data_IF_842037899342
#
_entry.id   IF_842037899342
#
_cell.length_a   1.000
_cell.length_b   1.000
_cell.length_c   1.000
_cell.angle_alpha   90.00
_cell.angle_beta   90.00
_cell.angle_gamma   90.00
#
_symmetry.space_group_name_H-M   'P 1'
#
loop_
_entity.id
_entity.type
_entity.pdbx_description
1 polymer ?
#
# COMPACT_ATOMS: atom_id res chain seq x y z
N UNK A 1 5.69 -31.86 51.54
CA UNK A 1 5.46 -30.88 51.38
C UNK A 1 4.31 -30.93 50.35
N UNK A 2 3.48 -29.83 50.84
CA UNK A 2 2.06 -29.77 49.81
C UNK A 2 2.29 -28.98 48.73
N UNK A 3 2.59 -28.58 47.64
CA UNK A 3 2.96 -27.53 47.06
C UNK A 3 1.60 -26.85 46.16
N UNK A 4 0.74 -27.37 45.96
CA UNK A 4 -0.58 -26.80 45.87
C UNK A 4 -1.79 -28.00 46.18
N UNK A 5 -2.46 -27.00 46.39
CA UNK A 5 -4.19 -27.35 46.89
C UNK A 5 -5.12 -27.27 46.49
N UNK A 6 -6.38 -27.62 45.60
CA UNK A 6 -7.43 -27.85 44.92
C UNK A 6 -8.64 -27.90 46.07
N UNK A 7 -9.46 -27.35 46.10
CA UNK A 7 -10.31 -27.15 47.29
C UNK A 7 -11.59 -27.29 46.57
N UNK A 8 -12.72 -28.05 47.30
CA UNK A 8 -14.14 -27.72 46.94
C UNK A 8 -15.45 -28.66 47.78
N UNK A 9 -16.90 -27.55 47.48
CA UNK A 9 -17.92 -28.44 47.94
C UNK A 9 -17.81 -30.03 47.83
N UNK A 10 -19.13 -30.46 48.52
CA UNK A 10 -19.20 -31.85 48.48
C UNK A 10 -19.74 -31.82 46.92
N UNK A 11 -20.80 -31.02 46.75
CA UNK A 11 -21.59 -30.43 45.76
C UNK A 11 -20.93 -30.89 44.15
N UNK A 12 -19.78 -30.13 44.47
CA UNK A 12 -18.81 -30.16 43.00
C UNK A 12 -17.83 -31.42 43.07
N UNK A 13 -17.48 -32.48 43.92
CA UNK A 13 -16.60 -33.45 43.71
C UNK A 13 -16.48 -33.86 42.65
N UNK A 14 -17.78 -34.55 41.86
CA UNK A 14 -17.27 -35.20 40.52
C UNK A 14 -16.97 -34.37 39.14
N UNK A 15 -17.03 -32.89 39.55
CA UNK A 15 -16.32 -32.23 38.37
C UNK A 15 -15.12 -31.54 39.09
N UNK A 16 -14.70 -31.40 40.55
CA UNK A 16 -13.44 -31.55 40.51
C UNK A 16 -12.31 -32.26 40.55
N UNK A 17 -13.34 -33.55 40.99
CA UNK A 17 -12.06 -35.11 40.39
C UNK A 17 -11.67 -35.04 39.26
N UNK A 18 -12.18 -35.01 38.14
CA UNK A 18 -12.25 -34.83 36.47
C UNK A 18 -11.36 -34.02 36.38
N UNK A 19 -11.45 -32.64 37.13
CA UNK A 19 -9.90 -31.32 36.81
C UNK A 19 -8.84 -31.67 37.44
N UNK A 20 -8.68 -32.34 39.09
CA UNK A 20 -7.83 -33.03 39.84
C UNK A 20 -7.13 -33.61 38.18
N UNK A 21 -7.80 -34.96 38.13
CA UNK A 21 -6.89 -35.69 36.86
C UNK A 21 -6.67 -35.32 35.91
N UNK A 22 -6.99 -34.24 35.11
CA UNK A 22 -6.46 -33.48 34.18
C UNK A 22 -5.70 -32.68 34.72
N UNK A 23 -5.09 -32.51 35.49
CA UNK A 23 -4.18 -31.21 36.37
C UNK A 23 -3.08 -32.36 35.97
N UNK A 24 -3.00 -33.45 37.02
CA UNK A 24 -1.97 -34.29 37.40
C UNK A 24 -1.96 -34.80 35.87
N UNK A 25 -2.29 -35.01 34.75
CA UNK A 25 -2.11 -35.56 33.47
C UNK A 25 -1.37 -34.33 33.19
N UNK A 26 -1.39 -33.32 33.96
CA UNK A 26 -0.01 -32.21 33.10
C UNK A 26 1.04 -32.25 33.78
N UNK A 27 1.15 -33.02 34.76
CA UNK A 27 2.32 -32.61 35.87
C UNK A 27 2.27 -31.69 37.07
N UNK A 28 0.72 -31.52 37.43
CA UNK A 28 0.59 -30.39 38.67
C UNK A 28 0.66 -31.64 39.50
N UNK A 29 1.67 -31.43 40.50
CA UNK A 29 1.89 -32.17 41.74
C UNK A 29 0.83 -31.50 42.90
N UNK A 30 -0.40 -32.10 43.06
CA UNK A 30 -1.35 -30.95 43.45
C UNK A 30 -2.34 -32.09 44.44
N UNK A 31 -2.97 -31.50 45.58
CA UNK A 31 -4.09 -32.58 46.34
C UNK A 31 -5.11 -31.77 46.89
N UNK A 32 -6.29 -32.58 46.82
CA UNK A 32 -7.34 -32.36 46.57
C UNK A 32 -7.72 -31.95 48.03
N UNK A 33 -8.60 -31.47 48.66
CA UNK A 33 -8.93 -30.68 49.39
C UNK A 33 -10.71 -30.96 49.71
N UNK A 34 -11.49 -31.86 50.02
CA UNK A 34 -12.88 -31.53 50.04
C UNK A 34 -13.02 -30.63 51.53
N UNK A 35 -13.42 -30.02 51.24
CA UNK A 35 -13.96 -29.12 52.23
C UNK A 35 -15.19 -29.46 53.00
N UNK A 36 -15.61 -29.74 53.75
CA UNK A 36 -16.65 -30.14 54.65
C UNK A 36 -17.42 -28.81 55.44
N UNK A 37 -18.54 -28.02 54.99
CA UNK A 37 -18.89 -26.66 55.82
C UNK A 37 -19.50 -26.88 56.84
N UNK A 38 -19.37 -28.14 57.39
CA UNK A 38 -19.67 -28.05 58.97
C UNK A 38 -18.97 -28.36 59.99
N UNK A 39 -17.59 -28.50 59.18
CA UNK A 39 -16.31 -28.51 60.12
C UNK A 39 -14.93 -27.53 59.34
N UNK A 40 -14.89 -26.47 59.02
CA UNK A 40 -14.28 -25.76 58.11
C UNK A 40 -13.25 -26.06 58.42
N UNK A 41 -13.03 -25.76 60.08
CA UNK A 41 -11.20 -25.76 60.68
C UNK A 41 -10.60 -26.77 60.50
N UNK A 42 -11.28 -27.64 59.87
CA UNK A 42 -9.92 -28.76 59.41
C UNK A 42 -9.69 -29.30 58.46
N UNK A 43 -9.99 -28.40 57.42
CA UNK A 43 -9.53 -27.74 56.13
C UNK A 43 -8.14 -26.52 56.24
N UNK A 44 -8.67 -25.93 56.97
CA UNK A 44 -7.62 -23.86 57.48
C UNK A 44 -6.31 -24.70 57.46
N UNK A 45 -5.85 -25.74 58.33
CA UNK A 45 -4.40 -25.72 58.91
C UNK A 45 -4.24 -26.02 57.04
N UNK A 46 -4.34 -26.83 56.62
CA UNK A 46 -3.94 -27.50 55.20
C UNK A 46 -3.79 -26.53 54.22
N UNK A 47 -4.98 -25.63 54.29
CA UNK A 47 -5.28 -24.83 53.10
C UNK A 47 -4.08 -23.38 53.34
N UNK A 48 -4.33 -22.98 54.70
CA UNK A 48 -2.90 -22.25 54.94
C UNK A 48 -1.25 -22.53 54.66
N UNK A 49 -1.18 -24.25 55.23
CA UNK A 49 -0.05 -24.21 54.67
C UNK A 49 0.50 -24.68 53.32
N UNK A 50 -0.36 -24.61 52.77
CA UNK A 50 -0.28 -25.03 51.14
C UNK A 50 1.26 -23.50 50.54
N UNK A 51 1.39 -23.64 49.29
CA UNK A 51 1.87 -22.25 48.43
C UNK A 51 0.84 -21.73 47.48
N UNK A 52 -0.15 -22.77 46.95
CA UNK A 52 -1.25 -22.43 46.32
C UNK A 52 -2.66 -22.86 47.16
N UNK A 53 -3.09 -22.49 46.71
CA UNK A 53 -4.51 -22.74 46.54
C UNK A 53 -5.66 -22.34 45.59
N UNK A 54 -6.09 -23.12 44.99
CA UNK A 54 -7.45 -22.77 44.23
C UNK A 54 -8.32 -23.29 44.68
N UNK A 55 -9.57 -22.41 44.74
CA UNK A 55 -10.63 -22.25 45.05
C UNK A 55 -11.42 -22.37 43.91
N UNK A 56 -12.49 -23.40 43.98
CA UNK A 56 -13.53 -23.41 43.01
C UNK A 56 -14.79 -22.73 43.36
N UNK A 57 -15.11 -22.17 42.58
CA UNK A 57 -16.43 -20.97 42.45
C UNK A 57 -17.38 -21.53 41.04
N UNK A 58 -18.53 -22.60 42.04
CA UNK A 58 -20.31 -22.72 41.83
C UNK A 58 -21.30 -22.36 41.84
N UNK A 59 -22.61 -22.51 41.70
CA UNK A 59 -23.43 -21.99 42.47
C UNK A 59 -24.02 -22.57 43.80
N UNK A 60 -23.46 -23.77 43.99
CA UNK A 60 -23.27 -23.89 45.28
C UNK A 60 -22.26 -23.16 46.23
N UNK A 61 -21.23 -22.72 45.66
CA UNK A 61 -20.59 -22.04 46.66
C UNK A 61 -21.24 -20.60 46.72
N UNK A 62 -21.81 -20.15 46.03
CA UNK A 62 -22.47 -18.81 46.25
C UNK A 62 -23.80 -18.46 46.70
N UNK A 63 -24.64 -20.12 47.31
CA UNK A 63 -25.64 -19.98 48.19
C UNK A 63 -25.65 -19.91 49.61
N UNK A 64 -26.16 -19.54 50.40
CA UNK A 64 -25.75 -20.02 52.27
C UNK A 64 -25.03 -21.25 52.42
N UNK A 65 -25.15 -22.05 52.06
CA UNK A 65 -24.41 -23.27 52.03
C UNK A 65 -22.86 -23.00 52.01
N UNK A 66 -22.50 -22.33 51.21
CA UNK A 66 -21.23 -22.04 50.54
C UNK A 66 -20.48 -20.90 51.82
N UNK A 67 -20.95 -20.61 52.61
CA UNK A 67 -20.90 -18.94 53.68
C UNK A 67 -19.37 -19.31 54.24
N UNK A 68 -19.01 -20.45 54.67
CA UNK A 68 -17.58 -21.01 55.50
C UNK A 68 -16.69 -21.45 54.13
N UNK A 69 -17.20 -21.70 53.14
CA UNK A 69 -15.81 -21.94 52.03
C UNK A 69 -15.46 -19.97 51.90
N UNK A 70 -16.69 -19.15 51.04
CA UNK A 70 -16.06 -18.00 51.01
C UNK A 70 -15.19 -17.52 52.48
N UNK A 71 -15.60 -17.33 53.33
CA UNK A 71 -14.76 -17.06 54.45
C UNK A 71 -13.45 -17.34 54.32
N UNK A 72 -13.17 -18.97 54.56
CA UNK A 72 -11.62 -19.67 54.09
C UNK A 72 -11.28 -19.07 52.84
N UNK A 73 -11.67 -18.81 51.82
CA UNK A 73 -11.35 -18.61 50.43
C UNK A 73 -10.96 -16.82 50.60
N UNK A 74 -11.38 -16.02 51.08
CA UNK A 74 -10.84 -14.80 51.84
C UNK A 74 -9.69 -14.57 52.51
N UNK A 75 -9.72 -15.18 53.74
CA UNK A 75 -8.43 -15.54 54.55
C UNK A 75 -7.22 -15.92 53.96
N UNK A 76 -7.73 -17.34 53.23
CA UNK A 76 -6.30 -17.50 51.88
C UNK A 76 -5.91 -16.44 50.49
N UNK A 77 -7.07 -15.56 50.58
CA UNK A 77 -6.51 -14.26 49.70
C UNK A 77 -5.85 -13.19 50.75
N UNK A 78 -6.36 -13.11 51.43
CA UNK A 78 -5.53 -12.01 51.90
C UNK A 78 -4.10 -12.55 51.87
N UNK A 79 -3.72 -13.89 52.95
CA UNK A 79 -2.36 -14.30 52.95
C UNK A 79 -1.90 -14.31 51.70
N UNK A 80 -2.30 -13.96 50.32
CA UNK A 80 -1.48 -13.98 48.85
C UNK A 80 -1.54 -15.45 48.40
N UNK A 81 -1.96 -16.08 48.54
CA UNK A 81 -2.03 -17.51 48.27
C UNK A 81 -3.17 -17.94 47.30
N UNK A 82 -4.49 -17.49 47.58
CA UNK A 82 -5.48 -17.88 46.58
C UNK A 82 -5.75 -17.37 45.23
N UNK A 83 -5.96 -18.52 44.27
CA UNK A 83 -6.36 -18.67 43.62
C UNK A 83 -7.50 -18.76 42.81
N UNK A 84 -8.42 -18.25 41.87
CA UNK A 84 -9.94 -18.15 41.47
C UNK A 84 -10.24 -19.27 40.24
N UNK A 85 -10.83 -20.25 40.71
CA UNK A 85 -11.53 -21.09 39.33
C UNK A 85 -12.94 -20.90 38.95
N UNK A 86 -13.63 -21.01 38.09
CA UNK A 86 -14.89 -20.82 37.90
C UNK A 86 -15.26 -21.86 36.93
N UNK A 87 -16.22 -22.70 37.97
CA UNK A 87 -16.95 -24.10 37.64
C UNK A 87 -17.80 -24.02 36.59
N UNK A 88 -18.62 -22.88 36.91
CA UNK A 88 -19.67 -22.35 36.04
C UNK A 88 -19.80 -20.78 35.86
N UNK A 89 -20.75 -20.56 34.91
CA UNK A 89 -20.69 -18.83 34.98
C UNK A 89 -21.22 -18.25 35.92
N UNK A 90 -20.35 -18.19 36.97
CA UNK A 90 -20.84 -16.96 38.39
C UNK A 90 -19.64 -16.27 38.74
N UNK A 91 -20.60 -15.21 38.75
CA UNK A 91 -19.44 -14.06 39.30
C UNK A 91 -18.36 -14.70 40.46
N UNK A 92 -16.92 -14.34 40.62
CA UNK A 92 -16.27 -14.86 42.13
C UNK A 92 -17.22 -13.71 42.69
N UNK A 93 -17.10 -13.79 43.89
CA UNK A 93 -17.44 -13.10 45.25
C UNK A 93 -17.01 -11.76 45.12
N UNK A 94 -17.36 -10.74 45.93
CA UNK A 94 -17.15 -9.57 45.88
C UNK A 94 -15.49 -9.44 46.41
N UNK A 95 -14.58 -8.27 46.26
CA UNK A 95 -13.46 -8.27 46.68
C UNK A 95 -12.25 -8.62 46.06
N UNK A 96 -12.56 -10.05 45.26
CA UNK A 96 -11.40 -10.62 44.69
C UNK A 96 -10.90 -10.26 42.77
N UNK A 97 -11.33 -8.69 43.05
CA UNK A 97 -10.34 -7.68 42.09
C UNK A 97 -9.19 -8.03 42.10
N UNK A 98 -8.30 -8.11 41.19
CA UNK A 98 -6.93 -8.49 40.91
C UNK A 98 -6.51 -10.27 41.56
N UNK A 99 -7.04 -10.66 42.17
CA UNK A 99 -6.71 -12.37 42.31
C UNK A 99 -7.29 -12.76 40.38
N UNK A 100 -5.92 -14.00 40.51
CA UNK A 100 -6.15 -14.26 39.13
C UNK A 100 -7.55 -15.35 38.87
N UNK A 101 -8.59 -14.69 38.40
CA UNK A 101 -9.82 -16.06 38.15
C UNK A 101 -9.56 -16.34 36.55
N UNK A 102 -9.75 -17.83 36.79
CA UNK A 102 -9.41 -18.61 35.44
C UNK A 102 -11.20 -19.30 34.86
N UNK A 103 -11.62 -19.25 33.96
CA UNK A 103 -12.98 -19.62 33.36
C UNK A 103 -12.85 -20.94 32.65
N UNK A 104 -13.20 -22.04 33.76
CA UNK A 104 -13.79 -23.27 33.67
C UNK A 104 -15.17 -23.98 32.84
N UNK A 105 -16.09 -22.67 32.88
CA UNK A 105 -17.34 -22.69 32.86
C UNK A 105 -17.62 -23.67 31.86
N UNK A 106 -16.40 -23.67 30.32
CA UNK A 106 -16.81 -24.53 29.09
C UNK A 106 -15.77 -25.40 28.97
N UNK A 107 -15.07 -25.60 29.97
CA UNK A 107 -14.32 -26.93 30.05
C UNK A 107 -14.96 -27.97 30.18
N UNK A 108 -14.74 -29.31 28.84
CA UNK A 108 -15.16 -30.53 28.30
C UNK A 108 -14.30 -31.91 29.13
N UNK A 109 -13.53 -31.50 30.13
CA UNK A 109 -12.54 -32.83 30.21
C UNK A 109 -11.42 -32.78 29.58
N UNK A 110 -11.22 -32.05 28.68
CA UNK A 110 -9.98 -32.17 27.43
C UNK A 110 -8.93 -31.57 28.39
N UNK A 111 -7.72 -32.65 28.73
CA UNK A 111 -6.62 -32.71 28.92
C UNK A 111 -5.28 -31.64 28.41
N UNK A 112 -5.48 -30.88 27.02
CA UNK A 112 -5.09 -29.98 26.20
C UNK A 112 -5.83 -28.70 25.94
N UNK A 113 -6.87 -28.52 26.79
CA UNK A 113 -7.37 -27.15 26.76
C UNK A 113 -7.03 -26.15 27.54
N UNK A 114 -6.60 -25.04 26.28
CA UNK A 114 -5.44 -23.59 27.01
C UNK A 114 -6.05 -23.14 28.24
N UNK A 115 -7.59 -23.51 28.75
CA UNK A 115 -8.00 -22.81 30.20
C UNK A 115 -7.36 -23.76 31.37
N UNK A 116 -7.32 -25.29 30.99
CA UNK A 116 -6.69 -25.93 32.11
C UNK A 116 -5.12 -25.74 32.16
N UNK A 117 -5.06 -25.69 30.78
CA UNK A 117 -2.79 -25.07 30.77
C UNK A 117 -2.62 -23.90 31.06
N UNK A 118 -3.11 -22.87 31.04
CA UNK A 118 -3.51 -21.28 32.17
C UNK A 118 -2.97 -22.19 33.53
N UNK A 119 -4.25 -22.90 33.85
CA UNK A 119 -4.73 -22.96 35.57
C UNK A 119 -3.13 -24.10 35.72
N UNK A 120 -2.93 -24.50 35.27
CA UNK A 120 -1.70 -25.92 35.54
C UNK A 120 -0.62 -24.35 35.50
N UNK A 121 -0.23 -23.55 34.56
CA UNK A 121 0.76 -22.80 34.42
C UNK A 121 0.97 -21.75 35.89
N UNK A 122 -0.55 -21.50 35.87
CA UNK A 122 -0.58 -20.35 37.17
C UNK A 122 -0.37 -21.11 38.21
N UNK A 123 -1.12 -21.52 38.81
CA UNK A 123 -0.51 -22.88 39.70
C UNK A 123 0.93 -23.01 40.29
N UNK A 124 1.59 -23.51 39.42
CA UNK A 124 2.88 -23.83 39.67
C UNK A 124 3.62 -22.14 39.61
N UNK A 125 3.36 -21.26 39.06
CA UNK A 125 3.87 -19.94 39.25
C UNK A 125 3.61 -19.42 40.56
N UNK A 126 2.30 -19.37 41.07
CA UNK A 126 2.12 -18.77 41.81
C UNK A 126 2.41 -20.08 43.49
N UNK A 127 2.60 -21.24 43.25
CA UNK A 127 3.16 -21.86 44.43
C UNK A 127 4.83 -21.59 44.31
N UNK A 128 5.23 -21.27 43.17
CA UNK A 128 7.00 -21.15 43.72
C UNK A 128 6.83 -19.20 43.52
N UNK A 129 5.93 -18.60 44.33
CA UNK A 129 6.10 -17.47 45.18
C UNK A 129 6.18 -16.62 43.64
N UNK A 130 5.71 -16.58 42.21
CA UNK A 130 6.28 -15.93 41.24
C UNK A 130 4.09 -15.38 40.64
N UNK A 131 4.43 -14.17 40.14
CA UNK A 131 2.75 -13.74 39.67
C UNK A 131 2.73 -14.62 37.98
N UNK A 132 1.33 -15.45 37.95
CA UNK A 132 1.13 -16.12 37.29
C UNK A 132 1.26 -15.35 35.73
N UNK A 133 1.44 -15.95 35.11
CA UNK A 133 1.92 -15.93 33.43
C UNK A 133 0.12 -15.38 32.88
N UNK A 134 0.24 -14.71 31.94
CA UNK A 134 -0.97 -13.77 31.28
C UNK A 134 -1.21 -14.88 30.76
N UNK A 135 -3.12 -15.12 30.80
CA UNK A 135 -3.68 -16.15 30.24
C UNK A 135 -3.95 -16.55 28.70
N UNK A 136 -3.94 -17.34 28.30
CA UNK A 136 -4.31 -17.47 26.65
C UNK A 136 -5.76 -17.74 26.20
N UNK A 137 -6.29 -18.65 27.42
CA UNK A 137 -7.70 -18.84 26.84
C UNK A 137 -8.65 -17.86 26.71
N UNK A 138 -8.48 -16.59 27.32
CA UNK A 138 -9.36 -15.61 27.23
C UNK A 138 -9.16 -15.26 25.66
N UNK A 139 -7.97 -14.78 25.46
CA UNK A 139 -7.17 -14.31 24.13
C UNK A 139 -8.06 -15.05 23.00
N UNK A 140 -7.35 -16.52 23.41
CA UNK A 140 -7.95 -17.47 21.94
C UNK A 140 -9.42 -17.41 21.84
N UNK A 141 -9.96 -17.25 23.04
CA UNK A 141 -11.68 -17.48 22.72
C UNK A 141 -12.57 -16.13 21.53
N UNK A 142 -11.79 -15.44 22.30
CA UNK A 142 -11.62 -13.59 21.31
C UNK A 142 -11.21 -14.19 19.87
N UNK A 143 -10.20 -14.24 19.50
CA UNK A 143 -9.79 -14.89 18.07
C UNK A 143 -10.71 -16.01 17.40
N UNK A 144 -11.13 -17.03 17.95
CA UNK A 144 -12.17 -17.86 17.69
C UNK A 144 -13.85 -16.97 17.12
N UNK A 145 -13.66 -16.27 18.06
CA UNK A 145 -15.31 -15.91 17.94
C UNK A 145 -15.31 -14.41 16.88
N UNK A 146 -13.70 -13.57 16.69
CA UNK A 146 -13.75 -12.95 15.45
C UNK A 146 -12.89 -13.62 14.22
N UNK A 147 -12.51 -14.92 14.12
CA UNK A 147 -12.04 -15.96 13.25
C UNK A 147 -13.54 -16.09 12.59
N UNK A 148 -14.36 -16.33 12.81
CA UNK A 148 -15.66 -16.15 12.18
C UNK A 148 -16.46 -15.61 11.25
N UNK A 149 -15.78 -14.24 11.79
CA UNK A 149 -16.38 -12.44 11.50
C UNK A 149 -15.34 -11.85 10.19
N UNK A 150 -14.56 -13.15 10.32
CA UNK A 150 -13.21 -12.35 9.49
C UNK A 150 -12.92 -12.83 7.72
N UNK A 151 -14.17 -13.75 7.49
CA UNK A 151 -14.17 -14.13 5.89
C UNK A 151 -14.33 -13.02 4.91
N UNK A 152 -14.79 -11.65 5.62
CA UNK A 152 -15.31 -10.62 4.91
C UNK A 152 -14.19 -9.38 4.51
N UNK A 153 -12.82 -9.54 5.24
CA UNK A 153 -12.18 -8.54 5.08
C UNK A 153 -10.38 -8.66 4.91
N UNK A 154 -10.07 -10.08 5.64
CA UNK A 154 -8.78 -10.79 4.91
C UNK A 154 -8.38 -11.47 4.04
N UNK A 155 -9.54 -12.07 3.69
CA UNK A 155 -9.84 -12.62 2.35
C UNK A 155 -9.37 -11.91 1.17
N UNK A 156 -9.64 -10.65 1.07
CA UNK A 156 -9.51 -10.35 -0.08
C UNK A 156 -8.08 -10.11 0.32
N UNK A 157 -7.13 -9.30 1.19
CA UNK A 157 -5.63 -9.19 1.31
C UNK A 157 -4.72 -10.41 1.20
N UNK A 158 -4.85 -11.69 1.63
CA UNK A 158 -4.44 -12.59 1.56
C UNK A 158 -4.56 -13.89 0.23
N UNK A 159 -5.90 -13.26 -0.71
CA UNK A 159 -5.59 -13.87 -1.60
C UNK A 159 -4.98 -12.82 -2.71
N UNK A 160 -5.00 -11.63 -2.16
CA UNK A 160 -3.92 -10.54 -3.26
C UNK A 160 -2.84 -11.12 -2.83
N UNK A 161 -2.47 -11.35 -2.31
CA UNK A 161 -0.23 -11.91 -1.75
C UNK A 161 -0.20 -13.06 -2.01
N UNK A 162 -1.10 -14.27 -2.27
CA UNK A 162 -1.09 -15.56 -2.99
C UNK A 162 -1.44 -15.60 -3.84
N UNK A 163 -2.18 -14.39 -4.60
CA UNK A 163 -2.09 -14.75 -6.40
C UNK A 163 -1.06 -13.62 -6.80
N UNK A 164 -0.48 -12.71 -6.02
CA UNK A 164 0.56 -11.77 -6.34
C UNK A 164 2.14 -13.25 -6.31
N UNK A 165 2.10 -13.74 -5.74
CA UNK A 165 3.21 -14.96 -5.42
C UNK A 165 3.00 -15.98 -6.30
N UNK A 166 1.37 -16.43 -6.90
CA UNK A 166 1.41 -17.25 -8.05
C UNK A 166 1.21 -16.70 -9.21
N UNK A 167 1.03 -15.75 -9.78
CA UNK A 167 1.49 -14.90 -10.56
C UNK A 167 2.48 -14.55 -11.12
N UNK A 168 3.46 -14.51 -9.78
CA UNK A 168 5.29 -14.60 -10.37
C UNK A 168 5.64 -16.02 -10.41
N UNK A 169 5.06 -17.24 -10.09
CA UNK A 169 5.67 -18.06 -9.49
C UNK A 169 4.91 -19.40 -11.13
N UNK A 170 3.44 -18.64 -11.89
CA UNK A 170 2.86 -19.24 -12.69
C UNK A 170 3.21 -18.24 -14.23
N UNK A 171 4.11 -17.52 -13.76
CA UNK A 171 4.37 -16.60 -15.48
C UNK A 171 3.32 -15.98 -15.94
N UNK A 172 2.68 -15.53 -15.19
CA UNK A 172 1.67 -14.40 -15.41
C UNK A 172 1.92 -13.10 -15.37
N UNK A 173 3.24 -12.79 -14.63
CA UNK A 173 4.04 -11.69 -14.89
C UNK A 173 4.50 -11.47 -15.94
N UNK A 174 4.75 -12.58 -16.67
CA UNK A 174 5.52 -12.37 -18.23
C UNK A 174 4.25 -12.68 -19.03
N UNK A 175 2.86 -12.53 -18.86
CA UNK A 175 1.91 -11.42 -19.83
C UNK A 175 1.61 -10.08 -19.64
N UNK A 176 2.37 -9.21 -20.18
CA UNK A 176 2.12 -7.82 -20.92
C UNK A 176 0.67 -7.88 -20.85
N UNK A 177 0.17 -6.60 -19.99
CA UNK A 177 -1.31 -6.10 -19.90
C UNK A 177 -1.88 -5.90 -21.71
N UNK A 178 -3.11 -6.18 -22.11
CA UNK A 178 -3.68 -6.18 -23.63
C UNK A 178 -2.80 -4.79 -24.03
N UNK A 179 -3.08 -3.99 -22.87
CA UNK A 179 -2.61 -2.31 -23.59
C UNK A 179 -1.49 -2.36 -23.49
N UNK A 180 -0.50 -2.77 -22.21
CA UNK A 180 0.85 -2.61 -22.58
C UNK A 180 1.69 -3.57 -23.59
N UNK A 181 0.74 -4.26 -24.28
CA UNK A 181 1.14 -5.17 -25.36
C UNK A 181 0.98 -4.42 -27.14
N UNK A 182 0.00 -3.87 -26.40
CA UNK A 182 -0.37 -2.93 -27.76
C UNK A 182 0.42 -1.58 -27.60
N UNK A 183 0.94 -1.02 -25.94
CA UNK A 183 1.83 0.22 -26.47
C UNK A 183 3.35 -0.35 -26.73
N UNK A 184 4.10 -1.76 -26.46
CA UNK A 184 5.50 -2.01 -26.76
C UNK A 184 5.45 -2.62 -28.45
N UNK A 185 4.23 -3.07 -28.72
CA UNK A 185 3.86 -3.17 -30.18
C UNK A 185 4.19 -1.91 -31.03
N UNK A 186 4.22 -0.69 -30.70
CA UNK A 186 4.24 0.52 -31.49
C UNK A 186 5.46 1.02 -31.21
N UNK A 187 6.22 0.68 -29.99
CA UNK A 187 7.63 1.11 -29.88
C UNK A 187 8.90 0.22 -31.01
N UNK A 188 8.83 1.62 -32.19
CA UNK A 188 10.16 1.73 -33.11
C UNK A 188 11.21 1.01 -32.37
N UNK A 189 11.83 -0.09 -32.97
CA UNK A 189 13.35 -0.56 -33.20
C UNK A 189 14.52 0.52 -33.11
N UNK A 190 15.37 0.85 -31.78
CA UNK A 190 16.16 1.87 -31.84
C UNK A 190 15.59 3.30 -31.86
N UNK A 191 14.64 3.58 -31.40
CA UNK A 191 13.59 4.57 -31.24
C UNK A 191 14.14 4.89 -29.59
N UNK A 192 14.62 5.99 -29.11
CA UNK A 192 14.82 6.18 -27.67
C UNK A 192 13.22 6.80 -27.42
N UNK A 193 12.60 7.81 -28.23
CA UNK A 193 11.85 8.75 -28.04
C UNK A 193 10.49 7.78 -27.84
N UNK A 194 10.53 6.41 -27.93
CA UNK A 194 9.09 5.29 -27.97
C UNK A 194 9.32 5.14 -27.09
N UNK A 195 10.34 4.48 -26.45
CA UNK A 195 11.11 4.44 -25.56
C UNK A 195 10.58 5.08 -23.93
N UNK A 196 11.04 6.05 -24.04
CA UNK A 196 10.56 7.09 -22.85
C UNK A 196 9.27 7.10 -22.79
N UNK A 197 8.55 7.14 -23.92
CA UNK A 197 6.93 7.08 -23.63
C UNK A 197 6.69 5.82 -23.05
N UNK A 198 6.80 4.85 -23.75
CA UNK A 198 6.17 3.67 -22.79
C UNK A 198 6.88 3.35 -21.56
N UNK A 199 8.26 3.80 -21.53
CA UNK A 199 8.11 3.99 -19.26
C UNK A 199 7.96 5.10 -18.96
N UNK A 200 6.94 5.96 -19.49
CA UNK A 200 6.32 7.00 -18.81
C UNK A 200 5.21 5.70 -18.24
N UNK A 201 4.06 5.42 -18.89
CA UNK A 201 2.69 4.62 -18.64
C UNK A 201 2.95 3.40 -18.15
N UNK A 202 4.29 2.62 -18.79
CA UNK A 202 4.36 1.31 -18.08
C UNK A 202 5.81 1.13 -17.69
N UNK A 203 6.09 1.75 -16.44
CA UNK A 203 7.21 2.11 -15.76
C UNK A 203 7.59 0.89 -14.71
N UNK A 204 6.56 0.10 -14.99
CA UNK A 204 6.50 -1.40 -13.68
C UNK A 204 5.94 -2.38 -14.29
N UNK A 205 5.72 -2.65 -15.77
CA UNK A 205 5.05 -3.38 -16.81
C UNK A 205 6.11 -4.33 -17.16
N UNK A 206 5.63 -5.85 -18.00
CA UNK A 206 6.58 -6.31 -18.67
C UNK A 206 7.70 -6.30 -18.84
N UNK A 207 7.56 -5.76 -20.03
CA UNK A 207 8.71 -5.18 -20.66
C UNK A 207 9.29 -4.18 -20.46
N UNK A 208 9.07 -3.09 -19.21
CA UNK A 208 9.91 -2.21 -18.54
C UNK A 208 11.24 -2.36 -18.46
N UNK A 209 11.52 -3.95 -17.75
CA UNK A 209 13.02 -4.12 -17.87
C UNK A 209 14.16 -3.71 -18.95
N UNK A 210 12.97 -4.57 -20.15
CA UNK A 210 13.90 -4.85 -21.28
C UNK A 210 13.78 -3.16 -22.15
N UNK A 211 13.02 -2.71 -21.74
CA UNK A 211 12.66 -0.83 -21.95
C UNK A 211 14.05 -0.36 -21.79
N UNK A 212 13.93 -0.42 -20.17
CA UNK A 212 15.30 0.37 -19.47
C UNK A 212 16.51 -0.06 -20.33
N UNK A 213 17.09 -1.25 -20.60
CA UNK A 213 18.03 -1.83 -20.66
C UNK A 213 18.14 -1.28 -22.72
N UNK A 214 17.74 -1.28 -23.28
CA UNK A 214 17.33 -0.92 -25.03
C UNK A 214 17.35 1.00 -24.31
N UNK A 215 17.10 1.24 -23.48
CA UNK A 215 17.47 3.41 -23.48
C UNK A 215 18.68 3.29 -22.92
N UNK A 216 19.10 2.25 -22.14
CA UNK A 216 20.86 2.18 -21.10
C UNK A 216 21.54 1.99 -22.49
N UNK A 217 21.09 1.33 -23.31
CA UNK A 217 22.45 0.89 -24.79
C UNK A 217 22.58 1.79 -25.75
N UNK A 218 21.71 3.14 -25.24
CA UNK A 218 21.79 4.15 -26.29
C UNK A 218 23.23 5.01 -26.81
N UNK A 219 23.29 4.62 -27.84
CA UNK A 219 24.00 5.34 -28.53
C UNK A 219 23.89 6.59 -29.17
N UNK A 220 24.28 8.31 -28.73
CA UNK A 220 24.90 9.05 -29.45
C UNK A 220 25.60 9.71 -30.29
N UNK A 221 25.29 10.20 -31.19
CA UNK A 221 26.11 10.57 -32.67
C UNK A 221 25.74 12.01 -32.62
N UNK A 222 26.60 12.57 -33.56
CA UNK A 222 26.90 14.09 -34.23
C UNK A 222 26.56 14.04 -35.81
N UNK A 223 25.65 13.69 -36.53
CA UNK A 223 25.55 13.94 -37.73
C UNK A 223 25.39 15.21 -38.64
N UNK A 224 25.79 15.80 -40.02
CA UNK A 224 25.26 17.11 -40.34
C UNK A 224 24.49 17.05 -40.83
N UNK A 225 23.21 17.28 -40.58
CA UNK A 225 21.69 17.20 -41.00
C UNK A 225 21.00 19.06 -40.60
N UNK A 226 19.83 19.08 -41.43
CA UNK A 226 19.62 20.28 -41.72
C UNK A 226 18.26 20.81 -40.55
N UNK A 227 19.00 21.73 -40.34
CA UNK A 227 17.96 22.57 -39.15
C UNK A 227 16.95 23.98 -39.94
N UNK A 228 16.01 23.78 -39.86
CA UNK A 228 14.97 24.56 -40.28
C UNK A 228 14.65 26.32 -39.07
N UNK A 229 15.40 26.98 -40.06
CA UNK A 229 15.63 28.61 -39.52
C UNK A 229 14.96 29.41 -39.94
N UNK A 230 14.20 30.30 -39.41
CA UNK A 230 14.14 31.89 -40.11
C UNK A 230 14.43 32.73 -39.53
N UNK A 231 14.86 33.86 -41.27
CA UNK A 231 15.95 34.95 -41.05
C UNK A 231 15.05 35.47 -41.53
N UNK A 232 15.38 36.88 -41.06
CA UNK A 232 14.14 38.46 -41.75
C UNK A 232 14.77 38.80 -42.24
N UNK A 233 15.09 39.45 -43.52
CA UNK A 233 15.28 40.71 -44.40
C UNK A 233 14.28 41.68 -44.70
N UNK A 234 14.93 43.20 -44.39
CA UNK A 234 14.38 44.12 -44.94
C UNK A 234 13.63 43.95 -46.33
N UNK A 235 12.35 44.77 -46.40
CA UNK A 235 11.72 44.61 -47.30
C UNK A 235 10.84 45.56 -47.76
N UNK A 236 11.11 46.21 -49.01
CA UNK A 236 10.36 47.77 -48.93
C UNK A 236 9.31 47.47 -50.59
N UNK A 237 8.43 47.57 -50.72
CA UNK A 237 7.71 47.02 -52.20
C UNK A 237 7.35 48.49 -52.22
N UNK A 238 7.66 48.95 -53.37
CA UNK A 238 7.50 50.45 -54.35
C UNK A 238 6.47 50.12 -55.06
N UNK A 239 5.26 51.36 -54.75
CA UNK A 239 3.93 51.73 -55.63
C UNK A 239 4.56 52.21 -57.25
N UNK A 240 5.32 52.52 -57.56
CA UNK A 240 6.12 53.15 -58.63
C UNK A 240 5.86 52.62 -60.01
N UNK A 241 5.57 50.93 -59.90
CA UNK A 241 5.82 49.75 -61.43
C UNK A 241 4.29 49.31 -60.61
N UNK A 242 3.63 49.81 -59.91
CA UNK A 242 2.17 48.92 -59.99
C UNK A 242 0.83 49.61 -60.48
N UNK A 243 0.47 49.02 -61.59
CA UNK A 243 -1.25 49.10 -61.98
C UNK A 243 -2.10 49.41 -60.76
N UNK A 244 -2.96 50.29 -61.07
CA UNK A 244 -3.95 50.50 -60.42
C UNK A 244 -4.82 49.89 -60.26
N UNK A 245 -5.47 49.61 -58.79
CA UNK A 245 -6.56 48.49 -58.54
C UNK A 245 -7.61 49.42 -58.04
N UNK A 246 -9.28 48.72 -58.62
CA UNK A 246 -10.27 48.96 -58.21
C UNK A 246 -10.60 49.43 -56.90
N UNK A 247 -9.60 49.38 -55.91
CA UNK A 247 -9.52 50.15 -54.65
C UNK A 247 -8.74 49.46 -53.70
N UNK A 248 -8.89 50.29 -51.97
CA UNK A 248 -7.65 50.04 -51.25
C UNK A 248 -7.01 48.18 -50.65
N UNK A 249 -8.29 47.87 -50.74
CA UNK A 249 -8.22 46.37 -50.26
C UNK A 249 -7.56 45.60 -51.66
N UNK A 250 -7.52 45.59 -53.28
CA UNK A 250 -7.20 45.10 -54.20
C UNK A 250 -5.62 45.65 -54.14
N UNK A 251 -5.28 46.97 -53.75
CA UNK A 251 -4.08 47.34 -53.91
C UNK A 251 -3.36 46.95 -53.72
N UNK A 252 -3.87 46.46 -51.67
CA UNK A 252 -2.83 46.26 -50.84
C UNK A 252 -2.87 44.14 -50.71
N UNK A 253 -3.51 43.78 -51.54
CA UNK A 253 -3.72 42.52 -52.09
C UNK A 253 -2.49 42.03 -53.34
N UNK A 254 -2.77 43.03 -54.50
CA UNK A 254 -1.23 42.95 -55.12
C UNK A 254 -0.22 43.55 -54.97
N UNK A 255 -0.31 44.93 -53.49
CA UNK A 255 1.01 44.76 -53.50
C UNK A 255 1.78 43.74 -52.48
N UNK A 256 0.95 42.82 -51.82
CA UNK A 256 1.77 41.88 -51.08
C UNK A 256 2.01 40.60 -51.75
N UNK A 257 1.13 40.31 -53.02
CA UNK A 257 1.94 39.57 -54.17
C UNK A 257 3.32 39.89 -54.48
N UNK A 258 3.47 41.16 -54.54
CA UNK A 258 4.70 41.78 -55.47
C UNK A 258 5.62 41.28 -54.29
N UNK A 259 5.68 41.98 -53.17
CA UNK A 259 6.09 41.55 -52.11
C UNK A 259 6.37 40.35 -51.50
N UNK A 260 5.54 39.18 -52.05
CA UNK A 260 5.92 37.72 -51.95
C UNK A 260 7.34 37.58 -53.09
N UNK A 261 6.89 37.88 -54.24
CA UNK A 261 7.67 37.65 -55.42
C UNK A 261 8.99 38.26 -55.22
N UNK A 262 9.19 39.71 -54.48
CA UNK A 262 10.34 39.99 -54.11
C UNK A 262 10.65 39.17 -52.95
N UNK A 263 10.37 38.55 -51.61
CA UNK A 263 10.63 38.25 -50.84
C UNK A 263 11.74 36.57 -51.67
N UNK A 264 10.65 35.91 -51.70
CA UNK A 264 11.32 35.13 -53.05
C UNK A 264 12.52 35.42 -53.71
N UNK A 265 12.76 36.10 -54.27
CA UNK A 265 14.15 36.20 -54.77
C UNK A 265 15.21 36.73 -53.88
N UNK A 266 14.66 38.02 -52.97
CA UNK A 266 16.11 38.49 -51.56
C UNK A 266 16.36 37.07 -51.28
N UNK A 267 15.32 36.20 -50.66
CA UNK A 267 15.63 35.16 -50.08
C UNK A 267 16.79 33.60 -50.47
N UNK A 268 16.72 33.89 -52.15
CA UNK A 268 17.32 33.27 -52.74
C UNK A 268 19.09 33.25 -51.96
N UNK A 269 19.16 34.89 -52.09
CA UNK A 269 20.46 35.22 -52.31
C UNK A 269 21.42 34.03 -50.38
N UNK A 270 20.42 33.51 -49.92
CA UNK A 270 20.68 32.99 -48.52
C UNK A 270 21.17 31.31 -49.11
N UNK A 271 20.60 31.22 -50.22
CA UNK A 271 21.27 29.68 -50.66
C UNK A 271 22.45 29.92 -51.79
N UNK A 272 22.58 31.33 -52.19
CA UNK A 272 24.28 31.51 -53.17
C UNK A 272 24.70 31.80 -52.16
N UNK A 273 24.99 32.38 -51.18
CA UNK A 273 25.71 32.81 -49.79
C UNK A 273 26.15 31.41 -49.09
N UNK A 274 25.69 30.02 -49.45
CA UNK A 274 26.10 28.63 -48.99
C UNK A 274 25.48 28.88 -47.38
N UNK A 275 24.66 29.64 -47.47
CA UNK A 275 23.82 29.66 -45.71
C UNK A 275 23.28 28.55 -45.23
N UNK A 276 22.24 28.29 -46.34
CA UNK A 276 21.13 26.72 -46.51
C UNK A 276 20.49 26.60 -47.28
N UNK A 277 20.02 25.54 -47.38
CA UNK A 277 18.90 25.36 -48.70
C UNK A 277 17.38 26.48 -48.44
N UNK A 278 16.97 27.45 -49.44
CA UNK A 278 16.13 28.13 -49.08
C UNK A 278 14.34 26.96 -49.29
N UNK A 279 13.86 26.69 -48.37
CA UNK A 279 12.31 26.01 -48.42
C UNK A 279 11.18 27.05 -48.74
N UNK A 280 11.13 27.91 -48.22
CA UNK A 280 10.09 28.87 -48.50
C UNK A 280 10.31 30.58 -48.21
N UNK A 281 9.68 31.14 -48.39
CA UNK A 281 9.51 33.34 -47.73
C UNK A 281 7.76 33.65 -48.00
N UNK A 282 8.24 33.78 -46.74
CA UNK A 282 6.45 34.83 -46.59
C UNK A 282 7.17 36.11 -46.38
N UNK A 283 6.39 37.12 -46.46
CA UNK A 283 6.04 38.91 -46.43
C UNK A 283 5.19 38.76 -45.08
N UNK A 284 6.39 39.66 -44.24
CA UNK A 284 5.29 40.64 -42.83
C UNK A 284 5.29 41.98 -43.64
N UNK A 285 4.44 42.52 -44.09
CA UNK A 285 4.05 44.09 -44.34
C UNK A 285 3.84 44.70 -42.66
N UNK A 286 4.32 45.41 -43.12
CA UNK A 286 4.45 46.51 -41.60
C UNK A 286 3.83 47.85 -41.71
N UNK A 287 4.75 49.00 -42.82
CA UNK A 287 4.32 50.46 -42.92
C UNK A 287 3.36 50.73 -44.44
N UNK A 288 2.61 50.67 -44.45
CA UNK A 288 1.74 50.78 -45.71
C UNK A 288 1.50 52.08 -46.33
N UNK A 289 1.53 52.44 -47.36
CA UNK A 289 1.59 53.83 -48.12
C UNK A 289 0.58 53.22 -49.05
N UNK A 290 -0.86 54.28 -49.23
CA UNK A 290 -1.38 53.64 -50.85
C UNK A 290 -2.04 55.09 -51.39
N UNK A 291 -1.85 55.71 -52.45
CA UNK A 291 -2.09 56.33 -52.91
C UNK A 291 -2.77 56.45 -54.40
N UNK A 292 -3.77 57.34 -54.04
CA UNK A 292 -4.57 57.52 -55.56
C UNK A 292 -3.80 57.92 -57.23
N UNK A 293 -4.34 56.91 -58.13
CA UNK A 293 -3.19 57.22 -59.45
C UNK A 293 -4.24 56.58 -60.62
N UNK A 294 -4.56 57.71 -61.51
CA UNK A 294 -5.27 56.82 -62.68
C UNK A 294 -6.50 56.88 -62.29
N UNK A 295 -7.13 56.98 -61.58
CA UNK A 295 -8.69 56.93 -61.07
C UNK A 295 -8.38 55.07 -59.84
N UNK A 296 -7.41 54.82 -59.96
CA UNK A 296 -7.42 53.54 -58.93
C UNK A 296 -6.61 53.70 -57.47
N UNK A 297 -6.33 52.90 -57.22
CA UNK A 297 -5.51 52.83 -56.41
C UNK A 297 -4.36 52.07 -55.94
N UNK A 298 -2.85 52.75 -55.53
CA UNK A 298 -1.79 51.80 -55.61
C UNK A 298 -1.29 51.82 -54.35
N UNK A 299 -0.76 50.38 -53.67
CA UNK A 299 -0.14 50.41 -52.25
C UNK A 299 1.10 50.12 -52.18
N UNK A 300 2.29 50.50 -51.26
CA UNK A 300 3.39 50.46 -51.08
C UNK A 300 3.70 49.93 -49.59
N UNK A 301 4.64 48.98 -49.37
CA UNK A 301 4.71 48.94 -47.86
C UNK A 301 6.17 48.82 -47.64
N UNK A 302 6.96 49.04 -46.35
CA UNK A 302 7.99 48.27 -45.59
C UNK A 302 7.93 47.61 -44.66
N UNK A 303 8.34 46.32 -45.03
CA UNK A 303 8.35 45.12 -43.99
C UNK A 303 9.90 44.46 -43.77
N UNK A 304 9.27 43.04 -43.69
CA UNK A 304 10.37 42.08 -43.59
C UNK A 304 10.21 41.29 -44.49
N UNK A 305 10.92 40.53 -45.18
CA UNK A 305 11.00 38.95 -45.56
C UNK A 305 11.39 38.11 -44.84
N UNK A 306 10.15 37.25 -44.59
CA UNK A 306 10.70 35.81 -43.13
C UNK A 306 11.12 34.78 -44.20
N UNK A 307 12.38 34.67 -44.51
CA UNK A 307 13.22 33.60 -45.02
C UNK A 307 13.14 32.37 -44.72
N UNK A 308 12.67 31.19 -44.60
CA UNK A 308 12.48 29.95 -44.42
C UNK A 308 13.75 28.74 -44.79
N UNK A 309 14.89 29.22 -44.28
CA UNK A 309 16.08 28.33 -44.55
C UNK A 309 16.55 26.80 -44.11
N UNK A 310 16.66 25.80 -44.24
CA UNK A 310 17.49 24.78 -43.56
C UNK A 310 19.18 25.06 -43.71
N UNK A 311 19.29 25.54 -43.05
CA UNK A 311 20.97 25.37 -42.56
C UNK A 311 21.39 24.08 -42.17
N UNK A 312 22.61 23.93 -42.78
CA UNK A 312 23.58 22.86 -42.33
C UNK A 312 23.93 22.93 -40.78
N UNK A 313 23.47 22.18 -40.03
CA UNK A 313 23.93 22.09 -38.55
C UNK A 313 24.00 20.62 -38.08
N UNK A 314 25.15 20.52 -37.06
CA UNK A 314 25.31 19.24 -36.03
C UNK A 314 23.50 19.14 -35.65
N UNK A 315 23.06 17.57 -35.89
CA UNK A 315 21.98 17.26 -35.40
C UNK A 315 22.70 16.16 -34.58
N UNK A 316 22.72 15.89 -33.52
CA UNK A 316 22.53 15.10 -32.48
C UNK A 316 21.46 14.06 -32.69
N UNK A 317 21.88 12.99 -33.23
CA UNK A 317 21.05 11.83 -33.56
C UNK A 317 21.21 10.83 -31.70
N UNK A 318 19.84 9.94 -31.91
CA UNK A 318 20.30 9.25 -30.84
C UNK A 318 19.39 7.80 -31.27
N UNK A 319 20.20 6.88 -30.73
CA UNK A 319 19.65 5.23 -31.50
C UNK A 319 19.69 4.47 -30.06
N UNK A 320 18.77 3.79 -29.50
CA UNK A 320 18.69 2.96 -28.71
C UNK A 320 18.62 1.53 -29.14
N UNK A 321 18.79 0.46 -27.72
CA UNK A 321 19.04 -1.07 -28.24
C UNK A 321 17.50 -1.20 -28.90
N UNK A 322 18.59 -2.45 -29.91
CA UNK A 322 17.13 -2.99 -30.86
C UNK A 322 16.96 -4.37 -31.12
N UNK A 323 17.06 -4.81 -30.11
CA UNK A 323 17.09 -6.40 -29.51
C UNK A 323 15.53 -7.05 -29.88
N UNK A 324 15.19 -7.94 -30.42
CA UNK A 324 13.96 -8.55 -31.36
C UNK A 324 13.14 -8.95 -30.19
#
# INVERSE_FOLDING_TARGET
MTPIVITSLPEDHDRVRKLVEALHKQNVDLWWERLDPAQPEASRDKLMAARCVIFTWSEHVLSDAGAAYRDMAEQVRGAGKAMSVQLEKVAAPDGWEGTTVIDLSRWKSNPQDVFLLDLAAAARAKAAGLDPPPQRGPVRRKFKQLALLVPTVLGAIGIISTLVGFYQTAGLDEIASAEEAAAWKKVRAGNCEDLRVFLASHGDGVHADEAKTRLAARRIWTEAGSRAAERPLPLSVLAGMAEPSAGRDAAMADALARGEAEAQKACKGYADAGLGKLVGATVKADAWRCDALGGGTVCAFDGQAMCKIEEVAEVQREQCGSTS
#
